data_IF_854595094189
#
_entry.id   IF_854595094189
#
_cell.length_a   1.000
_cell.length_b   1.000
_cell.length_c   1.000
_cell.angle_alpha   90.00
_cell.angle_beta   90.00
_cell.angle_gamma   90.00
#
_symmetry.space_group_name_H-M   'P 1'
#
loop_
_entity.id
_entity.type
_entity.pdbx_description
1 polymer ?
#
# COMPACT_ATOMS: atom_id res chain seq x y z
N UNK A 1 16.80 -13.15 9.45
CA UNK A 1 15.95 -14.29 8.58
C UNK A 1 14.98 -13.75 7.32
N UNK A 2 14.74 -13.79 6.62
CA UNK A 2 13.61 -13.15 5.65
C UNK A 2 13.17 -14.47 4.57
N UNK A 3 11.91 -14.41 4.45
CA UNK A 3 11.25 -16.07 3.93
C UNK A 3 10.08 -15.30 3.22
N UNK A 4 10.25 -15.56 2.19
CA UNK A 4 8.28 -15.89 1.61
C UNK A 4 7.83 -17.17 1.46
N UNK A 5 6.53 -16.90 1.66
CA UNK A 5 5.07 -17.86 2.57
C UNK A 5 4.44 -17.73 0.96
N UNK A 6 3.46 -18.92 1.55
CA UNK A 6 2.25 -19.41 0.94
C UNK A 6 2.51 -19.29 -0.39
N UNK A 7 3.78 -19.83 -0.84
CA UNK A 7 4.10 -20.22 -1.87
C UNK A 7 3.19 -21.20 -3.37
N UNK A 8 2.10 -21.55 -2.45
CA UNK A 8 1.32 -22.70 -2.95
C UNK A 8 -0.26 -21.43 -3.59
N UNK A 9 0.34 -20.16 -4.12
CA UNK A 9 -0.23 -19.23 -4.33
C UNK A 9 -2.11 -19.33 -4.16
N UNK A 10 -2.06 -19.93 -2.57
CA UNK A 10 -2.94 -19.53 -1.70
C UNK A 10 -3.09 -18.58 -0.54
N UNK A 11 -3.81 -17.30 -0.46
CA UNK A 11 -3.43 -16.78 0.41
C UNK A 11 -5.21 -16.39 1.16
N UNK A 12 -5.62 -16.12 2.32
CA UNK A 12 -6.68 -15.97 3.12
C UNK A 12 -7.49 -14.23 2.54
N UNK A 13 -5.97 -13.70 2.42
CA UNK A 13 -6.64 -12.38 1.61
C UNK A 13 -7.14 -11.95 0.16
N UNK A 14 -6.79 -12.86 -0.61
CA UNK A 14 -7.36 -12.68 -1.69
C UNK A 14 -8.71 -12.26 -1.77
N UNK A 15 -9.66 -12.90 -1.34
CA UNK A 15 -11.58 -12.47 -1.72
C UNK A 15 -11.34 -11.04 -1.13
N UNK A 16 -10.81 -10.77 0.10
CA UNK A 16 -11.02 -9.65 0.52
C UNK A 16 -10.44 -8.27 -0.21
N UNK A 17 -9.57 -8.58 -1.02
CA UNK A 17 -8.33 -7.44 -1.83
C UNK A 17 -9.55 -7.88 -3.48
N UNK A 18 -9.98 -8.22 -4.02
CA UNK A 18 -10.88 -8.45 -4.92
C UNK A 18 -12.01 -8.16 -4.80
N UNK A 19 -12.64 -8.39 -3.90
CA UNK A 19 -13.95 -7.24 -3.33
C UNK A 19 -13.84 -5.68 -2.86
N UNK A 20 -12.38 -5.44 -2.41
CA UNK A 20 -12.45 -4.11 -1.96
C UNK A 20 -12.08 -3.79 -3.54
N UNK A 21 -11.27 -4.15 -4.36
CA UNK A 21 -10.69 -3.20 -5.37
C UNK A 21 -11.25 -3.50 -6.46
N UNK A 22 -12.44 -4.27 -6.62
CA UNK A 22 -13.15 -4.67 -8.05
C UNK A 22 -12.50 -5.51 -9.20
N UNK A 23 -11.29 -6.08 -8.80
CA UNK A 23 -10.74 -7.02 -9.55
C UNK A 23 -11.04 -8.14 -10.05
N UNK A 24 -11.22 -7.50 -11.75
CA UNK A 24 -11.78 -8.90 -12.00
C UNK A 24 -10.93 -10.09 -12.56
N UNK A 25 -9.22 -9.99 -12.47
CA UNK A 25 -8.49 -10.96 -12.50
C UNK A 25 -7.86 -11.22 -11.36
N UNK A 26 -8.03 -12.34 -10.49
CA UNK A 26 -6.96 -12.47 -9.36
C UNK A 26 -5.59 -12.42 -9.50
N UNK A 27 -5.15 -11.33 -8.40
CA UNK A 27 -3.76 -10.71 -8.29
C UNK A 27 -2.63 -11.80 -7.58
N UNK A 28 -1.41 -11.64 -8.73
CA UNK A 28 -0.60 -12.81 -8.19
C UNK A 28 -0.15 -11.76 -6.40
N UNK A 29 -0.26 -12.52 -5.69
CA UNK A 29 0.36 -12.40 -4.17
C UNK A 29 1.08 -12.97 -3.62
N UNK A 30 2.18 -12.93 -3.29
CA UNK A 30 3.48 -13.17 -2.46
C UNK A 30 4.41 -12.83 -1.45
N UNK A 31 3.74 -13.15 0.02
CA UNK A 31 4.01 -12.59 1.32
C UNK A 31 5.21 -13.04 1.81
N UNK A 32 6.18 -11.95 2.27
CA UNK A 32 7.25 -12.38 2.52
C UNK A 32 7.32 -12.06 3.98
N UNK A 33 8.07 -12.53 5.00
CA UNK A 33 8.59 -12.40 5.91
C UNK A 33 10.28 -11.83 6.61
N UNK A 34 9.92 -10.49 6.99
CA UNK A 34 11.48 -10.37 7.76
C UNK A 34 11.67 -10.46 9.20
N UNK A 35 13.32 -10.36 9.72
CA UNK A 35 13.42 -10.23 11.08
C UNK A 35 13.33 -9.29 11.75
N UNK A 36 11.89 -9.09 11.78
CA UNK A 36 11.88 -7.55 13.00
C UNK A 36 10.38 -7.95 13.27
N UNK A 37 10.15 -7.07 14.18
CA UNK A 37 8.98 -7.29 15.22
C UNK A 37 7.81 -6.84 14.38
N UNK A 38 7.63 -5.87 13.78
CA UNK A 38 6.60 -5.25 13.35
C UNK A 38 6.95 -3.99 11.89
N UNK A 39 5.86 -4.18 11.13
CA UNK A 39 5.94 -3.25 9.80
C UNK A 39 5.88 -3.81 8.32
N UNK A 40 5.63 -3.07 7.55
CA UNK A 40 5.22 -3.48 6.24
C UNK A 40 5.12 -3.10 5.08
N UNK A 41 5.51 -3.81 4.04
CA UNK A 41 5.75 -2.55 2.80
C UNK A 41 4.95 -3.97 1.94
N UNK A 42 3.68 -3.21 1.60
CA UNK A 42 2.73 -3.31 0.50
C UNK A 42 3.26 -3.22 -1.22
N UNK A 43 3.60 -4.14 -1.77
CA UNK A 43 4.62 -3.82 -3.34
C UNK A 43 3.02 -4.08 -4.16
N UNK A 44 2.97 -2.90 -5.15
CA UNK A 44 2.13 -3.43 -6.05
C UNK A 44 2.38 -2.88 -7.40
N UNK A 45 3.66 -3.56 -8.42
CA UNK A 45 4.56 -3.47 -9.66
C UNK A 45 3.14 -3.85 -10.95
N UNK A 46 3.08 -2.73 -11.69
CA UNK A 46 2.48 -2.25 -12.41
C UNK A 46 3.00 -1.97 -13.88
N UNK A 47 2.68 -2.57 -15.27
CA UNK A 47 3.04 -2.41 -16.35
C UNK A 47 1.94 -1.35 -16.90
N UNK A 48 2.74 -0.24 -16.89
CA UNK A 48 1.95 0.83 -17.24
C UNK A 48 0.96 0.95 -18.46
N UNK A 49 1.59 -0.01 -19.72
CA UNK A 49 1.32 -0.01 -20.99
C UNK A 49 -0.36 -1.25 -20.89
N UNK A 50 -0.05 -1.62 -19.63
CA UNK A 50 -1.03 -2.93 -19.61
C UNK A 50 -2.45 -2.41 -18.59
N UNK A 51 -2.31 -1.15 -18.48
CA UNK A 51 -3.48 -0.49 -17.28
C UNK A 51 -4.37 0.52 -18.57
N UNK A 52 -5.70 0.44 -17.91
CA UNK A 52 -6.85 1.07 -19.14
C UNK A 52 -6.05 2.87 -19.16
N UNK A 53 -6.21 3.38 -20.13
CA UNK A 53 -5.95 4.65 -20.70
C UNK A 53 -4.30 4.71 -20.81
N UNK A 54 -3.56 4.03 -20.36
CA UNK A 54 -2.10 3.76 -20.41
C UNK A 54 -1.60 5.11 -20.03
N UNK A 55 -1.54 5.44 -18.54
CA UNK A 55 -1.05 5.96 -17.73
C UNK A 55 0.34 6.46 -17.72
N UNK A 56 1.18 7.65 -17.59
CA UNK A 56 2.29 7.97 -17.06
C UNK A 56 2.16 7.82 -15.81
N UNK A 57 3.48 7.54 -15.42
CA UNK A 57 4.21 7.60 -13.85
C UNK A 57 3.42 8.39 -12.42
N UNK A 58 3.26 9.63 -13.20
CA UNK A 58 2.89 11.23 -12.84
C UNK A 58 1.25 10.76 -12.32
N UNK A 59 0.82 10.59 -13.44
CA UNK A 59 -0.88 10.04 -13.38
C UNK A 59 -1.21 9.28 -12.40
N UNK A 60 -0.59 8.38 -12.01
CA UNK A 60 -0.28 7.04 -10.30
C UNK A 60 -0.41 7.85 -9.51
N UNK A 61 1.08 8.84 -9.48
CA UNK A 61 0.59 9.68 -8.39
C UNK A 61 -0.34 10.57 -8.11
N UNK A 62 -0.58 11.20 -8.95
CA UNK A 62 -1.78 12.21 -8.86
C UNK A 62 -2.91 11.53 -8.43
N UNK A 63 -3.52 10.75 -9.64
CA UNK A 63 -4.45 9.79 -8.78
C UNK A 63 -4.73 9.28 -6.98
N UNK A 64 -3.46 8.89 -6.64
CA UNK A 64 -3.48 8.24 -4.89
C UNK A 64 -3.32 9.86 -4.27
N UNK A 65 -2.80 11.28 -4.97
CA UNK A 65 -3.11 12.71 -3.68
C UNK A 65 -5.00 12.82 -3.68
N UNK A 66 -5.29 12.92 -5.63
CA UNK A 66 -6.44 13.53 -5.96
C UNK A 66 -7.66 12.57 -4.86
N UNK A 67 -6.93 11.27 -4.49
CA UNK A 67 -8.09 10.16 -3.95
C UNK A 67 -8.09 10.82 -2.61
N UNK A 68 -6.86 10.49 -1.26
CA UNK A 68 -6.54 11.23 -0.19
C UNK A 68 -6.97 12.22 -0.25
N UNK A 69 -6.90 13.17 -0.74
CA UNK A 69 -7.40 14.91 -0.35
C UNK A 69 -8.50 14.89 -0.21
N UNK A 70 -9.96 13.52 -0.94
CA UNK A 70 -10.94 13.77 -0.96
C UNK A 70 -11.37 12.66 0.73
N UNK A 71 -10.76 12.05 1.14
CA UNK A 71 -11.26 10.78 1.88
C UNK A 71 -10.57 10.75 3.33
N UNK A 72 -9.23 11.22 3.13
CA UNK A 72 -8.47 11.02 4.22
C UNK A 72 -9.10 12.10 5.62
N UNK A 73 -8.77 11.48 7.04
CA UNK A 73 -9.85 12.04 8.24
C UNK A 73 -8.54 13.24 8.32
N UNK A 74 -9.57 14.41 9.02
CA UNK A 74 -8.75 14.97 9.68
C UNK A 74 -6.91 14.90 10.41
N UNK A 75 -7.02 13.95 11.13
CA UNK A 75 -5.72 13.44 11.54
C UNK A 75 -4.74 13.00 10.20
N UNK A 76 -5.56 13.20 9.02
CA UNK A 76 -4.17 12.63 8.04
C UNK A 76 -3.33 11.47 7.96
N UNK A 77 -4.30 10.48 8.63
CA UNK A 77 -3.82 9.06 8.55
C UNK A 77 -2.87 8.71 7.12
N UNK A 78 -3.61 8.91 5.80
CA UNK A 78 -2.63 8.54 4.99
C UNK A 78 -1.76 9.57 4.28
N UNK A 79 -0.61 9.48 4.00
CA UNK A 79 0.84 10.44 3.37
C UNK A 79 1.01 9.96 1.90
N UNK A 80 0.24 10.63 1.03
CA UNK A 80 0.70 10.36 -0.55
C UNK A 80 2.07 11.34 -0.65
N UNK A 81 3.36 10.78 -1.00
CA UNK A 81 4.43 11.05 -1.08
C UNK A 81 5.20 10.66 -1.71
N UNK A 82 6.47 11.69 -2.03
CA UNK A 82 7.48 11.68 -3.33
C UNK A 82 8.33 10.41 -3.33
N UNK A 83 8.52 9.74 -3.95
CA UNK A 83 9.57 8.82 -3.71
C UNK A 83 10.99 9.35 -3.43
N UNK A 84 11.41 8.29 -2.43
CA UNK A 84 12.77 8.68 -2.06
C UNK A 84 14.27 8.81 -2.89
N UNK A 85 14.82 9.66 -2.00
CA UNK A 85 16.09 10.21 -3.25
C UNK A 85 16.68 9.00 -3.24
N UNK A 86 17.23 7.86 -2.71
CA UNK A 86 18.31 6.81 -2.76
C UNK A 86 17.18 5.67 -2.97
N UNK A 87 15.88 5.63 -3.20
CA UNK A 87 15.08 4.61 -3.69
C UNK A 87 14.96 3.39 -2.97
N UNK A 88 15.15 3.65 -1.12
CA UNK A 88 14.87 2.73 -0.02
C UNK A 88 13.58 2.79 0.13
N UNK A 89 13.10 1.71 1.23
CA UNK A 89 12.53 2.19 2.22
C UNK A 89 12.63 0.77 3.02
N UNK A 90 12.71 1.56 4.39
CA UNK A 90 12.59 0.82 5.68
C UNK A 90 11.65 0.50 6.29
N UNK A 91 10.74 -0.70 6.15
CA UNK A 91 9.59 -1.38 6.57
C UNK A 91 9.17 -1.35 8.25
N UNK A 92 10.20 -0.95 9.04
CA UNK A 92 9.57 -0.47 10.13
C UNK A 92 9.69 1.11 10.38
N UNK A 93 9.85 1.65 9.28
CA UNK A 93 9.73 3.13 9.66
C UNK A 93 8.42 3.87 10.33
N UNK A 94 7.82 2.88 10.58
CA UNK A 94 6.15 3.69 10.93
C UNK A 94 5.57 2.64 12.18
N UNK A 95 6.77 2.05 12.63
CA UNK A 95 6.24 1.38 13.76
C UNK A 95 5.68 1.71 14.87
N UNK A 96 4.53 1.54 15.80
CA UNK A 96 3.73 1.88 16.66
C UNK A 96 2.66 3.31 15.85
N UNK A 97 2.93 3.34 15.00
CA UNK A 97 1.85 4.34 14.20
C UNK A 97 0.60 3.75 13.74
N UNK A 98 -0.52 4.86 13.39
CA UNK A 98 -1.81 4.80 12.60
C UNK A 98 -1.26 4.84 11.10
N UNK A 99 -0.35 5.51 11.03
CA UNK A 99 -0.13 6.57 9.88
C UNK A 99 0.11 5.36 8.56
N UNK A 100 0.34 5.70 7.09
CA UNK A 100 0.07 4.73 6.32
C UNK A 100 0.82 5.93 4.69
N UNK A 101 1.90 5.39 4.48
CA UNK A 101 2.48 6.42 3.56
C UNK A 101 2.74 5.22 2.27
N UNK A 102 2.30 6.06 1.05
CA UNK A 102 2.31 5.93 -0.33
C UNK A 102 2.93 6.57 -1.41
N UNK A 103 3.77 5.83 -1.83
CA UNK A 103 4.41 6.25 -2.83
C UNK A 103 4.71 5.90 -4.23
N UNK A 104 5.47 6.08 -5.24
CA UNK A 104 4.95 5.71 -6.83
C UNK A 104 6.76 5.63 -7.13
N UNK A 105 6.98 4.39 -7.13
CA UNK A 105 8.63 4.52 -7.60
C UNK A 105 8.69 3.98 -9.19
N UNK A 106 9.14 4.53 -10.47
CA UNK A 106 8.61 4.74 -11.85
C UNK A 106 9.94 4.84 -12.64
N UNK A 107 9.62 4.13 -13.80
CA UNK A 107 10.89 4.20 -15.21
C UNK A 107 9.50 4.83 -15.88
N UNK A 108 9.67 5.93 -16.70
CA UNK A 108 8.68 6.20 -17.73
C UNK A 108 9.12 5.57 -18.93
N UNK A 109 10.74 5.15 -19.25
CA UNK A 109 11.40 4.86 -20.18
C UNK A 109 11.10 3.36 -20.08
N UNK A 110 10.88 2.68 -19.73
CA UNK A 110 10.48 0.89 -19.38
C UNK A 110 8.76 0.71 -18.97
N UNK A 111 8.34 1.89 -19.06
CA UNK A 111 6.36 2.14 -19.04
C UNK A 111 6.03 0.99 -17.53
N UNK A 112 6.89 1.24 -16.56
CA UNK A 112 6.87 0.61 -16.10
C UNK A 112 6.78 1.32 -14.32
N UNK A 113 5.97 0.74 -13.15
CA UNK A 113 5.74 1.41 -11.52
C UNK A 113 5.43 0.19 -10.80
N UNK A 114 6.14 1.03 -9.34
CA UNK A 114 5.59 0.35 -8.83
C UNK A 114 4.96 1.16 -7.52
N UNK A 115 4.34 1.27 -7.06
CA UNK A 115 3.11 1.45 -5.91
C UNK A 115 3.47 0.97 -4.44
N UNK A 116 3.75 1.59 -4.17
CA UNK A 116 4.56 0.88 -2.04
C UNK A 116 3.65 1.62 -1.10
N UNK A 117 3.01 0.74 -0.22
CA UNK A 117 2.41 1.08 0.66
C UNK A 117 3.16 1.22 2.17
N UNK A 118 3.62 1.52 2.77
CA UNK A 118 4.54 1.04 4.30
C UNK A 118 3.33 1.55 5.39
N UNK A 119 3.44 0.80 6.25
CA UNK A 119 2.94 0.91 7.40
C UNK A 119 3.44 -0.32 8.41
N UNK A 120 2.86 0.16 9.79
CA UNK A 120 2.74 -0.57 10.83
C UNK A 120 1.54 -1.71 10.77
N UNK A 121 1.97 -2.68 10.67
CA UNK A 121 1.31 -4.45 10.65
C UNK A 121 0.20 -4.42 11.73
N UNK A 122 0.59 -4.24 12.98
CA UNK A 122 0.14 -4.24 14.36
C UNK A 122 -0.58 -2.81 14.88
N UNK A 123 -0.08 -2.12 13.90
CA UNK A 123 -0.69 -0.31 14.23
C UNK A 123 -2.22 -0.24 13.15
N UNK A 124 -1.45 0.35 12.12
CA UNK A 124 -2.18 0.97 11.07
C UNK A 124 -3.09 -0.70 9.89
N UNK A 125 -2.08 -1.75 10.16
CA UNK A 125 -2.71 -2.51 9.62
C UNK A 125 -3.63 -3.81 10.69
N UNK A 126 -4.05 -3.08 11.94
CA UNK A 126 -4.92 -4.11 12.29
C UNK A 126 -5.62 -3.03 13.67
N UNK A 127 -4.40 -2.88 14.56
CA UNK A 127 -5.42 -2.23 16.05
C UNK A 127 -5.78 -0.95 15.65
N UNK A 128 -4.84 0.09 15.32
CA UNK A 128 -5.16 1.36 14.66
C UNK A 128 -6.40 2.03 13.95
N UNK A 129 -6.31 1.10 12.48
CA UNK A 129 -7.66 1.05 11.82
C UNK A 129 -8.77 0.83 12.86
N UNK A 130 -9.03 -0.15 13.49
CA UNK A 130 -10.15 -0.91 14.05
C UNK A 130 -10.32 0.31 15.33
N UNK A 131 -9.45 1.12 16.29
CA UNK A 131 -9.56 2.52 17.01
C UNK A 131 -10.52 3.35 16.17
N UNK A 132 -10.04 3.90 14.61
CA UNK A 132 -9.87 5.06 14.06
C UNK A 132 -11.52 4.44 13.50
N UNK A 133 -12.08 2.67 13.21
CA UNK A 133 -13.54 2.27 12.86
C UNK A 133 -14.28 3.22 13.78
N UNK A 134 -13.57 2.77 15.49
CA UNK A 134 -14.55 3.57 16.03
C UNK A 134 -14.98 4.32 16.21
N UNK A 135 -13.95 5.36 15.89
CA UNK A 135 -13.75 7.05 16.64
C UNK A 135 -15.04 7.22 15.17
N UNK A 136 -15.43 6.62 14.00
CA UNK A 136 -16.01 7.44 12.93
C UNK A 136 -17.64 6.94 13.25
N UNK A 137 -17.64 5.32 13.72
CA UNK A 137 -18.84 4.92 14.39
C UNK A 137 -19.72 5.61 15.55
N UNK A 138 -18.65 6.43 16.23
CA UNK A 138 -18.57 7.18 17.76
C UNK A 138 -18.99 8.96 17.25
N UNK A 139 -18.56 9.34 15.79
CA UNK A 139 -18.57 10.96 15.59
C UNK A 139 -17.38 11.30 16.30
N UNK A 140 -16.23 10.55 16.37
CA UNK A 140 -14.95 11.77 17.43
C UNK A 140 -14.03 12.06 16.48
#
# INVERSE_FOLDING_TARGET
>A
MFETYALGLQHKHIPEIMHCTGLTARPLFIPSVGNFRQGMLVNLPLHLDQLPGRPQAADLHAAYVAHYAKSNTPAQFVKVLPPTEDGKLDATALENTNLLEIRVFASDAHRQAVAIARLDNLGKGASGAAVQNLQLMLGL
#
